data_IF_948422756521
#
_entry.id   IF_948422756521
#
_cell.length_a   1.000
_cell.length_b   1.000
_cell.length_c   1.000
_cell.angle_alpha   90.00
_cell.angle_beta   90.00
_cell.angle_gamma   90.00
#
_symmetry.space_group_name_H-M   'P 1'
#
loop_
_entity.id
_entity.type
_entity.pdbx_description
1 polymer ?
#
# COMPACT_ATOMS: atom_id res chain seq x y z
N UNK A 1 -11.63 -3.29 16.15
CA UNK A 1 -12.33 -2.07 15.17
C UNK A 1 -11.05 -2.02 14.48
N UNK A 2 -11.24 -1.45 13.21
CA UNK A 2 -10.17 -1.07 12.04
C UNK A 2 -10.24 0.25 11.79
N UNK A 3 -9.85 1.12 12.22
CA UNK A 3 -9.59 2.58 11.89
C UNK A 3 -8.43 2.91 10.69
N UNK A 4 -8.84 3.44 9.90
CA UNK A 4 -7.77 4.46 8.89
C UNK A 4 -6.76 5.52 9.86
N UNK A 5 -6.19 6.00 9.20
CA UNK A 5 -4.95 6.77 9.95
C UNK A 5 -5.74 8.48 9.94
N UNK A 6 -5.52 9.19 10.77
CA UNK A 6 -5.62 10.18 11.32
C UNK A 6 -4.83 11.04 10.71
N UNK A 7 -4.69 11.82 10.08
CA UNK A 7 -3.71 12.85 8.99
C UNK A 7 -4.06 14.17 9.33
N UNK A 8 -3.22 15.78 10.39
CA UNK A 8 -3.17 16.72 10.62
C UNK A 8 -2.72 17.33 9.35
N UNK A 9 -2.58 18.69 9.13
CA UNK A 9 -1.93 19.12 8.14
C UNK A 9 -2.16 20.75 8.49
N UNK A 10 -1.51 21.64 7.96
CA UNK A 10 -1.58 23.31 7.57
C UNK A 10 -2.51 23.85 6.77
N UNK A 11 -2.70 25.28 6.43
CA UNK A 11 -3.50 25.74 5.71
C UNK A 11 -2.86 25.73 4.34
N UNK A 12 -1.52 25.00 3.97
CA UNK A 12 -0.91 25.00 2.95
C UNK A 12 -0.59 24.01 2.57
N UNK A 13 -1.20 22.44 3.49
CA UNK A 13 -1.35 21.31 2.59
C UNK A 13 0.02 20.43 3.46
N UNK A 14 0.94 20.82 4.41
CA UNK A 14 1.96 19.84 4.79
C UNK A 14 1.51 19.60 5.73
N UNK A 15 1.55 18.17 6.31
CA UNK A 15 1.07 17.17 7.27
C UNK A 15 2.17 17.48 8.76
N UNK A 16 1.65 17.49 9.60
CA UNK A 16 2.06 17.87 11.09
C UNK A 16 1.89 16.55 11.61
N UNK A 17 1.04 15.50 11.41
CA UNK A 17 0.82 14.33 12.26
C UNK A 17 0.21 13.21 11.45
N UNK A 18 0.49 12.22 11.54
CA UNK A 18 0.10 11.14 11.25
C UNK A 18 -0.01 9.66 11.50
N UNK A 19 -1.27 9.25 12.09
CA UNK A 19 -1.24 8.34 13.13
C UNK A 19 -1.05 6.81 12.80
N UNK A 20 -1.06 6.52 11.41
CA UNK A 20 -1.26 5.63 11.05
C UNK A 20 -2.76 4.48 11.31
N UNK A 21 -2.66 3.37 10.45
CA UNK A 21 -3.98 2.70 10.51
C UNK A 21 -3.54 1.54 12.40
N UNK A 22 -5.11 1.36 12.56
CA UNK A 22 -4.97 0.67 13.80
C UNK A 22 -6.18 -0.20 13.96
N UNK A 23 -5.48 -1.54 14.20
CA UNK A 23 -6.78 -2.83 14.38
C UNK A 23 -6.58 -3.35 15.96
N UNK A 24 -7.76 -3.74 16.31
CA UNK A 24 -8.16 -4.18 17.48
C UNK A 24 -8.82 -3.54 18.42
N UNK A 25 -8.17 -3.48 19.43
CA UNK A 25 -8.87 -2.86 20.82
C UNK A 25 -8.11 -1.50 20.56
N UNK A 26 -9.33 -0.70 19.57
CA UNK A 26 -8.89 0.95 19.19
C UNK A 26 -9.64 1.43 20.36
N UNK A 27 -8.95 2.28 20.88
CA UNK A 27 -9.55 3.02 21.76
C UNK A 27 -10.52 4.72 20.86
N UNK A 28 -11.74 4.57 21.26
CA UNK A 28 -12.01 6.09 21.13
C UNK A 28 -11.37 6.85 20.79
N UNK A 29 -11.21 7.56 19.46
CA UNK A 29 -9.93 8.65 20.39
C UNK A 29 -11.04 10.33 19.37
N UNK A 30 -10.92 11.28 20.03
CA UNK A 30 -11.19 12.55 20.16
C UNK A 30 -11.05 13.18 18.50
N UNK A 31 -11.98 13.88 17.89
CA UNK A 31 -11.25 14.48 16.76
C UNK A 31 -10.73 15.60 17.08
N UNK A 32 -8.95 16.48 16.12
CA UNK A 32 -9.06 17.23 16.52
C UNK A 32 -10.30 18.53 16.55
N UNK A 33 -10.15 19.35 17.56
CA UNK A 33 -10.88 21.14 17.46
C UNK A 33 -10.04 22.02 16.68
N UNK A 34 -10.70 22.46 16.15
CA UNK A 34 -9.80 23.84 15.49
C UNK A 34 -8.46 23.69 14.49
N UNK A 35 -8.50 22.22 13.96
CA UNK A 35 -7.34 21.65 13.43
C UNK A 35 -7.57 21.29 12.07
N UNK A 36 -7.71 21.50 10.92
CA UNK A 36 -8.04 20.59 9.50
C UNK A 36 -7.17 19.52 9.59
N UNK A 37 -8.04 18.42 9.46
CA UNK A 37 -8.29 17.01 9.23
C UNK A 37 -8.59 15.72 8.26
N UNK A 38 -7.72 15.10 7.96
CA UNK A 38 -8.42 13.95 7.28
C UNK A 38 -8.07 12.57 7.48
N UNK A 39 -8.86 11.71 7.59
CA UNK A 39 -9.40 10.29 7.96
C UNK A 39 -9.39 9.14 6.72
N UNK A 40 -8.34 8.58 6.68
CA UNK A 40 -8.28 7.42 5.75
C UNK A 40 -9.04 6.67 5.95
N UNK A 41 -9.25 5.82 4.80
CA UNK A 41 -9.51 3.84 5.39
C UNK A 41 -8.99 3.46 5.53
N UNK A 42 -8.96 2.48 6.65
CA UNK A 42 -8.02 1.58 6.58
C UNK A 42 -7.84 0.23 5.69
N UNK A 43 -6.05 0.78 5.86
CA UNK A 43 -5.51 -0.42 4.71
C UNK A 43 -5.17 0.64 3.17
N UNK A 44 -5.78 1.87 3.35
CA UNK A 44 -5.81 2.81 2.18
C UNK A 44 -4.33 3.11 2.04
N UNK A 45 -3.22 4.02 2.99
CA UNK A 45 -1.92 3.60 3.01
C UNK A 45 -0.92 2.49 2.68
N UNK A 46 -1.53 1.79 3.04
CA UNK A 46 -0.41 0.33 2.64
C UNK A 46 0.19 0.19 0.88
N UNK A 47 1.71 0.32 1.39
CA UNK A 47 2.61 0.47 0.31
C UNK A 47 2.67 2.14 0.13
N UNK A 48 2.24 3.01 0.52
CA UNK A 48 2.60 4.58 0.04
C UNK A 48 3.16 5.33 1.40
N UNK A 49 3.15 6.43 1.28
CA UNK A 49 3.02 7.63 1.96
C UNK A 49 2.66 8.76 1.65
N UNK A 50 2.01 9.07 2.59
CA UNK A 50 1.60 10.74 3.00
C UNK A 50 2.61 11.37 2.19
N UNK A 51 2.47 12.33 1.08
CA UNK A 51 3.13 13.92 1.26
C UNK A 51 3.03 14.89 1.34
N UNK A 52 1.29 15.25 1.22
CA UNK A 52 0.91 16.49 1.68
C UNK A 52 -0.52 16.23 1.34
N UNK A 53 -1.27 17.29 1.52
CA UNK A 53 -2.80 17.76 1.14
C UNK A 53 -2.69 18.71 0.02
N UNK A 54 -3.94 18.26 -1.26
CA UNK A 54 -4.23 19.07 -1.81
C UNK A 54 -5.21 20.11 -0.98
N UNK A 55 -4.75 21.26 -0.89
CA UNK A 55 -5.82 22.29 -0.47
C UNK A 55 -6.40 23.01 -1.59
N UNK A 56 -6.25 23.11 -2.60
CA UNK A 56 -6.65 23.68 -3.52
C UNK A 56 -7.95 23.33 -3.90
N UNK A 57 -8.31 22.06 -3.75
CA UNK A 57 -9.69 21.02 -3.75
C UNK A 57 -10.54 21.12 -2.83
N UNK A 58 -11.81 21.23 -3.10
CA UNK A 58 -12.61 21.13 -1.56
C UNK A 58 -13.63 19.80 -1.99
N UNK A 59 -13.37 18.58 -1.32
CA UNK A 59 -12.79 18.24 -0.12
C UNK A 59 -11.49 18.04 -0.68
N UNK A 60 -10.61 18.87 0.61
CA UNK A 60 -9.41 18.52 0.24
C UNK A 60 -8.96 17.04 -0.11
N UNK A 61 -7.53 16.79 -0.47
CA UNK A 61 -7.04 15.09 -1.12
C UNK A 61 -6.09 15.36 -0.47
N UNK A 62 -5.84 14.02 -0.41
CA UNK A 62 -4.33 13.45 0.17
C UNK A 62 -3.50 13.12 -0.66
N UNK A 63 -2.18 13.45 -1.01
CA UNK A 63 -1.37 13.30 -1.63
C UNK A 63 -0.46 12.51 -1.65
N UNK A 64 -0.71 11.10 -1.94
CA UNK A 64 0.68 10.26 -1.94
C UNK A 64 1.50 9.59 -2.74
N UNK A 65 2.69 9.06 -2.05
CA UNK A 65 3.90 8.60 -3.45
C UNK A 65 4.03 6.92 -2.74
N UNK A 66 4.35 6.09 -3.95
CA UNK A 66 4.27 4.69 -3.44
C UNK A 66 5.86 4.53 -2.46
N UNK A 67 5.70 3.48 -1.76
CA UNK A 67 6.76 2.82 -1.63
C UNK A 67 7.65 2.56 -2.25
N UNK A 68 8.73 2.39 -2.57
CA UNK A 68 9.95 1.75 -3.27
C UNK A 68 9.80 0.52 -3.06
N UNK A 69 9.56 -0.43 -3.49
CA UNK A 69 9.48 -1.91 -2.71
C UNK A 69 10.98 -2.40 -3.75
N UNK A 70 11.53 -2.53 -2.46
CA UNK A 70 13.09 -3.56 -2.27
C UNK A 70 12.47 -4.84 -2.52
N UNK A 71 12.42 -5.75 -3.80
CA UNK A 71 12.50 -7.45 -3.23
C UNK A 71 13.87 -7.79 -2.26
N UNK A 72 12.53 -8.93 -1.39
CA UNK A 72 13.14 -9.41 -0.33
C UNK A 72 13.98 -10.65 -0.92
N UNK A 73 15.21 -11.06 -0.97
CA UNK A 73 15.97 -12.65 -1.04
C UNK A 73 14.72 -13.68 -1.47
N UNK A 74 13.94 -13.67 -0.40
CA UNK A 74 12.47 -14.28 -0.64
C UNK A 74 11.90 -14.52 -1.58
N UNK A 75 11.36 -13.29 -1.80
CA UNK A 75 10.46 -13.18 -3.11
C UNK A 75 11.19 -13.30 -4.36
N UNK A 76 12.71 -12.83 -4.45
CA UNK A 76 13.51 -13.31 -5.34
C UNK A 76 13.35 -14.93 -5.70
N UNK A 77 14.10 -15.32 -4.75
CA UNK A 77 13.76 -17.14 -4.78
C UNK A 77 12.77 -17.47 -5.35
N UNK A 78 11.70 -17.12 -4.68
CA UNK A 78 10.52 -17.34 -5.24
C UNK A 78 10.07 -17.21 -6.59
N UNK A 79 10.23 -15.90 -7.17
CA UNK A 79 9.92 -15.86 -8.79
C UNK A 79 11.05 -16.77 -9.14
N UNK A 80 12.23 -16.90 -9.25
CA UNK A 80 13.12 -18.02 -9.80
C UNK A 80 12.82 -19.23 -10.05
N UNK A 81 12.01 -19.56 -8.62
CA UNK A 81 11.53 -20.93 -8.68
C UNK A 81 9.83 -20.75 -9.78
N UNK A 82 9.61 -20.41 -9.52
CA UNK A 82 8.26 -19.71 -10.60
C UNK A 82 8.55 -20.20 -11.90
N UNK A 83 9.39 -19.20 -12.30
CA UNK A 83 9.81 -19.58 -13.45
C UNK A 83 10.97 -20.74 -14.18
N UNK A 84 11.34 -21.58 -12.89
CA UNK A 84 12.06 -22.25 -13.04
C UNK A 84 10.63 -23.52 -13.67
N UNK A 85 9.82 -23.73 -13.18
CA UNK A 85 8.74 -24.61 -12.66
C UNK A 85 7.79 -24.12 -14.30
N UNK A 86 7.67 -23.27 -14.60
CA UNK A 86 6.90 -22.78 -16.14
C UNK A 86 7.95 -23.45 -17.31
N UNK A 87 9.14 -23.13 -16.70
CA UNK A 87 9.89 -23.53 -18.17
C UNK A 87 9.78 -24.79 -18.27
N UNK A 88 10.59 -25.82 -16.98
CA UNK A 88 10.12 -27.45 -16.85
C UNK A 88 8.79 -27.77 -17.25
N UNK A 89 7.83 -27.27 -17.32
CA UNK A 89 6.23 -27.27 -17.66
C UNK A 89 6.13 -27.21 -19.26
N UNK A 90 6.74 -26.36 -19.71
CA UNK A 90 7.33 -25.92 -21.21
C UNK A 90 7.62 -27.05 -21.98
N UNK A 91 8.98 -27.59 -21.30
CA UNK A 91 9.65 -28.42 -21.73
C UNK A 91 9.40 -29.70 -21.84
N UNK A 92 8.53 -30.47 -20.54
CA UNK A 92 7.04 -31.36 -20.68
C UNK A 92 6.08 -31.49 -21.81
N UNK A 93 5.65 -30.50 -22.39
CA UNK A 93 4.71 -30.49 -22.71
C UNK A 93 5.06 -30.71 -24.75
N UNK A 94 6.13 -30.16 -24.85
CA UNK A 94 7.05 -30.11 -26.30
C UNK A 94 8.00 -31.61 -26.47
N UNK A 95 8.14 -32.05 -25.43
CA UNK A 95 8.25 -33.69 -25.19
C UNK A 95 6.96 -34.54 -25.25
N UNK A 96 5.93 -34.17 -24.87
CA UNK A 96 4.91 -35.00 -24.99
C UNK A 96 4.84 -34.87 -26.53
N UNK A 97 4.18 -33.39 -27.17
CA UNK A 97 3.93 -33.10 -28.73
C UNK A 97 4.84 -34.28 -29.40
N UNK A 98 6.52 -33.92 -29.26
CA UNK A 98 7.07 -34.91 -30.06
C UNK A 98 7.29 -36.71 -29.58
N UNK A 99 6.46 -36.64 -28.93
CA UNK A 99 6.21 -38.25 -28.47
C UNK A 99 4.89 -38.63 -29.24
N UNK A 100 3.96 -37.69 -29.83
CA UNK A 100 2.30 -38.22 -30.12
C UNK A 100 2.65 -38.68 -31.78
N UNK A 101 4.16 -38.21 -32.51
CA UNK A 101 4.24 -38.14 -33.95
C UNK A 101 4.98 -39.43 -34.17
#
# INVERSE_FOLDING_TARGET
>A
MQRGSLIIYDNTGKIFFNTGDAEGDVLPHTLPDGLPYIITKFGELNGKIAKGIDVTVTPHKLITEDIPHIETEEEKLKKELLKAQSEVVDLKYKEVLNNIK
#
